data_IF_830276147668
#
_entry.id   IF_830276147668
#
_cell.length_a   1.000
_cell.length_b   1.000
_cell.length_c   1.000
_cell.angle_alpha   90.00
_cell.angle_beta   90.00
_cell.angle_gamma   90.00
#
_symmetry.space_group_name_H-M   'P 1'
#
loop_
_entity.id
_entity.type
_entity.pdbx_description
1 polymer ?
#
# COMPACT_ATOMS: atom_id res chain seq x y z
N UNK A 1 33.77 61.23 45.33
CA UNK A 1 35.24 60.69 45.42
C UNK A 1 34.61 58.95 45.80
N UNK A 2 35.15 58.00 45.57
CA UNK A 2 34.98 56.81 45.57
C UNK A 2 33.83 56.00 44.94
N UNK A 3 34.14 55.51 43.50
CA UNK A 3 34.88 54.40 43.34
C UNK A 3 34.35 52.83 43.61
N UNK A 4 33.99 52.17 42.46
CA UNK A 4 34.54 50.96 41.94
C UNK A 4 34.17 49.24 42.65
N UNK A 5 33.13 48.96 41.92
CA UNK A 5 33.56 46.89 41.76
C UNK A 5 32.38 46.50 41.40
N UNK A 6 32.07 46.13 39.99
CA UNK A 6 32.31 45.09 39.43
C UNK A 6 32.31 43.81 40.18
N UNK A 7 30.88 42.81 39.92
CA UNK A 7 31.10 41.55 40.43
C UNK A 7 29.95 41.19 38.70
N UNK A 8 30.40 41.03 37.71
CA UNK A 8 30.20 39.77 36.91
C UNK A 8 29.66 38.37 37.41
N UNK A 9 28.34 37.95 37.29
CA UNK A 9 28.42 36.40 37.39
C UNK A 9 27.45 35.69 36.31
N UNK A 10 28.83 35.61 35.40
CA UNK A 10 28.20 34.44 34.00
C UNK A 10 27.25 33.52 34.51
N UNK A 11 25.70 33.63 34.58
CA UNK A 11 25.24 32.23 34.49
C UNK A 11 24.86 31.41 32.94
N UNK A 12 26.15 30.14 33.17
CA UNK A 12 26.04 29.15 31.94
C UNK A 12 24.87 28.40 32.26
N UNK A 13 23.82 28.31 31.27
CA UNK A 13 22.88 27.14 31.63
C UNK A 13 23.39 26.27 30.92
N UNK A 14 23.67 25.23 31.53
CA UNK A 14 23.90 24.21 30.63
C UNK A 14 22.51 23.45 30.61
N UNK A 15 21.88 23.42 28.91
CA UNK A 15 21.23 22.87 28.47
C UNK A 15 21.33 21.80 28.13
N UNK A 16 21.47 20.04 29.31
CA UNK A 16 21.36 18.98 28.37
C UNK A 16 20.00 18.73 28.03
N UNK A 17 20.39 18.55 26.40
CA UNK A 17 19.85 18.37 25.17
C UNK A 17 19.65 16.59 25.77
N UNK A 18 18.34 16.12 26.41
CA UNK A 18 18.50 14.95 26.05
C UNK A 18 17.97 14.30 24.75
N UNK A 19 19.30 13.65 23.86
CA UNK A 19 18.78 13.61 22.63
C UNK A 19 17.88 12.24 23.12
N UNK A 20 16.63 12.01 22.91
CA UNK A 20 16.22 10.59 23.26
C UNK A 20 16.23 9.81 21.87
N UNK A 21 16.86 9.70 21.46
CA UNK A 21 17.62 7.95 20.86
C UNK A 21 16.41 7.05 20.77
N UNK A 22 15.09 7.81 20.14
CA UNK A 22 14.28 6.91 19.22
C UNK A 22 14.67 5.36 18.79
N UNK A 23 14.61 4.22 19.91
CA UNK A 23 15.11 2.70 18.80
C UNK A 23 13.88 2.51 18.34
N UNK A 24 14.46 2.81 16.72
CA UNK A 24 13.24 2.48 16.18
C UNK A 24 14.09 1.04 15.38
N UNK A 25 14.24 0.29 16.44
CA UNK A 25 15.08 -1.20 15.80
C UNK A 25 13.81 -2.06 15.43
N UNK A 26 12.66 -2.04 14.61
CA UNK A 26 11.88 -3.30 13.95
C UNK A 26 11.96 -3.27 12.70
N UNK A 27 13.48 -4.77 12.96
CA UNK A 27 13.71 -5.12 11.55
C UNK A 27 13.02 -4.97 10.31
N UNK A 28 13.44 -4.85 9.23
CA UNK A 28 12.93 -5.36 8.09
C UNK A 28 12.78 -6.75 7.92
N UNK A 29 11.51 -6.96 7.57
CA UNK A 29 10.93 -8.49 7.87
C UNK A 29 11.98 -9.28 6.58
N UNK A 30 12.32 -10.77 7.33
CA UNK A 30 12.83 -11.51 5.93
C UNK A 30 12.58 -11.42 4.68
N UNK A 31 10.81 -11.43 4.47
CA UNK A 31 10.72 -10.83 2.75
C UNK A 31 10.96 -9.90 2.17
N UNK A 32 10.95 -8.68 2.97
CA UNK A 32 11.42 -7.41 2.96
C UNK A 32 12.90 -6.81 2.58
N UNK A 33 13.49 -7.72 3.49
CA UNK A 33 14.97 -8.19 2.99
C UNK A 33 15.28 -8.78 1.88
N UNK A 34 14.86 -9.77 1.45
CA UNK A 34 14.76 -10.38 0.11
C UNK A 34 14.44 -9.48 -1.04
N UNK A 35 13.44 -8.77 -1.07
CA UNK A 35 13.16 -8.13 -2.07
C UNK A 35 13.68 -6.81 -1.98
N UNK A 36 14.31 -6.12 -1.37
CA UNK A 36 15.76 -5.26 -1.44
C UNK A 36 16.61 -6.28 -1.92
N UNK A 37 17.38 -6.51 -1.92
CA UNK A 37 18.17 -7.84 -2.42
C UNK A 37 17.74 -8.54 -4.22
N UNK A 38 16.88 -9.09 -3.98
CA UNK A 38 16.27 -9.21 -5.31
C UNK A 38 14.52 -8.50 -5.53
N UNK A 39 14.84 -7.44 -6.20
CA UNK A 39 13.45 -6.86 -6.45
C UNK A 39 12.69 -7.18 -7.42
N UNK A 40 12.96 -8.38 -8.43
CA UNK A 40 12.00 -9.15 -9.53
C UNK A 40 11.75 -10.38 -9.01
N UNK A 41 12.26 -10.88 -7.86
CA UNK A 41 12.00 -12.20 -7.27
C UNK A 41 11.05 -12.73 -6.72
N UNK A 42 9.91 -11.65 -6.74
CA UNK A 42 8.57 -11.92 -5.56
C UNK A 42 8.28 -13.01 -4.99
N UNK A 43 8.26 -14.10 -6.36
CA UNK A 43 7.46 -15.58 -5.96
C UNK A 43 8.74 -16.30 -5.13
N UNK A 44 10.06 -16.14 -5.64
CA UNK A 44 10.48 -16.91 -4.56
C UNK A 44 11.05 -16.10 -3.05
N UNK A 45 11.22 -15.32 -3.29
CA UNK A 45 10.89 -14.16 -1.82
C UNK A 45 10.10 -14.97 -1.14
N UNK A 46 8.80 -14.38 -1.59
CA UNK A 46 7.63 -15.46 -0.90
C UNK A 46 7.94 -16.38 -0.30
N UNK A 47 8.02 -17.77 -1.60
CA UNK A 47 8.36 -19.19 -1.52
C UNK A 47 9.36 -19.40 -0.53
N UNK A 48 10.52 -19.01 -0.18
CA UNK A 48 10.97 -18.75 0.18
C UNK A 48 11.06 -18.44 2.46
N UNK A 49 9.76 -17.88 2.30
CA UNK A 49 8.84 -17.59 4.07
C UNK A 49 7.52 -18.06 4.05
N UNK A 50 7.11 -18.66 2.92
CA UNK A 50 6.19 -19.81 2.86
C UNK A 50 5.93 -20.78 1.72
N UNK A 51 5.62 -22.47 2.44
CA UNK A 51 5.39 -23.45 1.34
C UNK A 51 4.43 -22.97 0.55
N UNK A 52 2.79 -23.10 1.08
CA UNK A 52 1.95 -22.32 0.25
C UNK A 52 1.40 -20.73 1.09
N UNK A 53 0.76 -19.82 -0.44
CA UNK A 53 0.51 -18.91 -0.17
C UNK A 53 -0.90 -18.94 -0.89
N UNK A 54 -1.77 -18.59 0.08
CA UNK A 54 -3.38 -18.22 0.58
C UNK A 54 -2.97 -16.49 -0.18
N UNK A 55 -4.28 -16.38 -1.12
CA UNK A 55 -4.28 -14.71 -0.97
C UNK A 55 -4.35 -13.96 0.07
N UNK A 56 -4.97 -14.53 0.89
CA UNK A 56 -5.15 -14.07 2.54
C UNK A 56 -3.67 -13.40 2.89
N UNK A 57 -2.91 -14.96 3.07
CA UNK A 57 -1.70 -15.03 3.66
C UNK A 57 -0.67 -14.11 2.87
N UNK A 58 -0.73 -13.81 1.77
CA UNK A 58 0.29 -13.10 0.87
C UNK A 58 -0.10 -11.78 1.08
N UNK A 59 -1.61 -11.16 1.30
CA UNK A 59 -1.96 -9.84 1.59
C UNK A 59 -1.61 -9.53 3.08
N UNK A 60 -1.40 -10.47 4.21
CA UNK A 60 -0.48 -10.06 5.41
C UNK A 60 0.62 -9.73 5.67
N UNK A 61 1.45 -10.96 4.56
CA UNK A 61 2.68 -10.15 4.46
C UNK A 61 3.02 -9.22 3.74
N UNK A 62 2.00 -8.49 2.52
CA UNK A 62 2.37 -7.53 2.52
C UNK A 62 2.18 -6.09 3.39
N UNK A 63 1.33 -6.16 4.58
CA UNK A 63 0.97 -5.72 5.58
C UNK A 63 2.00 -5.49 6.66
N UNK A 64 3.00 -6.35 6.40
CA UNK A 64 4.20 -6.20 7.36
C UNK A 64 5.24 -5.75 6.30
N UNK A 65 5.22 -5.42 5.32
CA UNK A 65 6.41 -4.62 4.63
C UNK A 65 6.71 -3.20 5.19
N UNK A 66 7.42 -2.60 5.15
CA UNK A 66 7.60 -1.20 5.84
C UNK A 66 7.44 -0.32 4.81
N UNK A 67 8.36 -0.55 4.00
CA UNK A 67 8.49 -0.14 2.57
C UNK A 67 7.01 0.21 1.62
N UNK A 68 6.53 1.40 1.29
CA UNK A 68 5.13 1.64 0.71
C UNK A 68 5.62 0.97 -0.80
N UNK A 69 6.83 1.07 -1.28
CA UNK A 69 6.76 0.36 -2.96
C UNK A 69 7.05 -0.82 -2.58
N UNK A 70 7.77 -1.33 -1.87
CA UNK A 70 7.22 -3.09 -1.50
C UNK A 70 6.66 -3.75 -1.18
N UNK A 71 5.64 -2.79 -0.56
CA UNK A 71 4.61 -3.47 0.14
C UNK A 71 3.24 -3.47 -1.68
N UNK A 72 3.57 -2.23 -2.03
CA UNK A 72 2.78 -1.95 -3.51
C UNK A 72 3.07 -3.55 -4.14
N UNK A 73 3.97 -3.63 -4.50
CA UNK A 73 4.50 -4.71 -5.51
C UNK A 73 4.19 -5.96 -4.59
N UNK A 74 4.26 -6.39 -3.58
CA UNK A 74 3.90 -7.51 -3.03
C UNK A 74 2.23 -7.97 -3.17
N UNK A 75 1.96 -6.29 -2.91
CA UNK A 75 -0.06 -6.09 -3.31
C UNK A 75 -0.06 -6.91 -4.83
N UNK A 76 0.46 -6.25 -5.60
CA UNK A 76 0.06 -6.60 -6.84
C UNK A 76 0.78 -7.76 -7.75
N UNK A 77 1.82 -8.67 -6.78
CA UNK A 77 1.68 -9.74 -6.54
C UNK A 77 0.58 -10.64 -6.66
N UNK A 78 0.29 -10.85 -5.42
CA UNK A 78 -1.08 -11.61 -4.68
C UNK A 78 -2.15 -11.45 -5.64
N UNK A 79 -2.58 -9.93 -6.04
CA UNK A 79 -3.91 -9.85 -6.92
C UNK A 79 -3.57 -10.28 -8.01
N UNK A 80 -2.62 -10.54 -9.20
CA UNK A 80 -2.29 -11.34 -10.30
C UNK A 80 -2.34 -12.11 -10.55
N UNK A 81 -1.02 -13.01 -9.25
CA UNK A 81 -0.35 -14.15 -9.85
C UNK A 81 -1.05 -15.32 -8.55
N UNK A 82 -1.52 -14.96 -7.12
CA UNK A 82 -2.64 -16.05 -6.27
C UNK A 82 -3.79 -16.02 -6.34
N UNK A 83 -4.15 -15.06 -6.70
CA UNK A 83 -6.03 -14.61 -6.61
C UNK A 83 -6.77 -15.85 -7.56
N UNK A 84 -7.20 -16.52 -7.02
CA UNK A 84 -8.67 -16.65 -7.56
C UNK A 84 -9.65 -16.33 -6.68
N UNK A 85 -10.36 -14.73 -7.40
CA UNK A 85 -11.33 -14.01 -6.56
C UNK A 85 -12.75 -14.73 -7.05
N UNK A 86 -13.49 -15.16 -6.21
CA UNK A 86 -14.91 -16.19 -6.19
C UNK A 86 -16.21 -14.91 -6.55
N UNK A 87 -15.77 -13.90 -6.40
CA UNK A 87 -16.80 -12.58 -5.96
C UNK A 87 -16.18 -11.24 -6.82
N UNK A 88 -17.05 -10.82 -7.66
CA UNK A 88 -16.78 -9.26 -7.53
C UNK A 88 -16.58 -8.40 -6.85
N UNK A 89 -17.47 -8.70 -5.21
CA UNK A 89 -17.17 -7.92 -4.25
C UNK A 89 -15.69 -8.44 -3.63
N UNK A 90 -15.57 -9.80 -3.30
CA UNK A 90 -14.15 -10.01 -2.45
C UNK A 90 -13.04 -9.58 -3.79
N UNK A 91 -13.28 -9.19 -5.37
CA UNK A 91 -11.84 -8.64 -5.84
C UNK A 91 -11.94 -6.98 -6.05
N UNK A 92 -13.00 -6.55 -5.62
CA UNK A 92 -13.00 -4.65 -5.47
C UNK A 92 -12.25 -4.48 -3.98
N UNK A 93 -13.03 -5.39 -3.04
CA UNK A 93 -12.07 -5.55 -1.24
C UNK A 93 -10.54 -5.39 -1.68
N UNK A 94 -10.11 -6.44 -2.59
CA UNK A 94 -8.81 -6.46 -2.94
C UNK A 94 -7.90 -4.98 -3.39
N UNK A 95 -8.72 -4.76 -4.69
CA UNK A 95 -8.00 -3.46 -5.50
C UNK A 95 -8.32 -2.63 -4.32
N UNK A 96 -9.07 -1.87 -3.51
CA UNK A 96 -8.64 -1.09 -2.53
C UNK A 96 -7.98 -1.19 -1.89
N UNK A 97 -7.06 -2.32 -1.54
CA UNK A 97 -5.76 -2.68 -0.89
C UNK A 97 -4.64 -1.45 -1.91
N UNK A 98 -4.68 -1.30 -3.10
CA UNK A 98 -3.45 -0.44 -3.57
C UNK A 98 -3.40 0.82 -3.00
N UNK A 99 -2.09 1.60 -2.49
CA UNK A 99 -2.26 2.96 -1.91
C UNK A 99 -1.70 3.20 -3.76
N UNK A 100 -1.48 2.92 -4.45
CA UNK A 100 -1.12 3.93 -5.76
C UNK A 100 -2.09 4.01 -6.73
N UNK A 101 -2.58 5.23 -7.14
CA UNK A 101 -4.25 5.26 -7.74
C UNK A 101 -4.04 4.67 -9.63
N UNK A 102 -3.03 4.52 -9.85
CA UNK A 102 -2.56 3.84 -11.29
C UNK A 102 -3.16 2.52 -10.85
N UNK A 103 -2.51 1.60 -9.71
CA UNK A 103 -2.51 0.28 -9.55
C UNK A 103 -3.89 0.40 -8.98
N UNK A 104 -4.70 1.12 -8.24
CA UNK A 104 -6.03 0.82 -7.63
C UNK A 104 -7.09 1.04 -8.71
N UNK A 105 -6.70 2.02 -9.63
CA UNK A 105 -7.90 1.60 -10.77
C UNK A 105 -7.53 0.89 -12.19
N UNK A 106 -6.63 0.39 -12.14
CA UNK A 106 -6.40 -1.08 -12.96
C UNK A 106 -6.64 -1.86 -12.55
N UNK A 107 -6.86 -2.39 -10.58
CA UNK A 107 -7.45 -3.33 -10.07
C UNK A 107 -8.86 -3.51 -10.47
N UNK A 108 -9.44 -2.46 -10.44
CA UNK A 108 -10.64 -2.39 -10.73
C UNK A 108 -11.37 -2.50 -11.84
N UNK A 109 -10.44 -1.84 -12.96
CA UNK A 109 -11.01 -2.40 -14.38
C UNK A 109 -10.83 -4.09 -14.31
N UNK A 110 -10.09 -4.72 -13.84
CA UNK A 110 -9.67 -5.87 -13.65
C UNK A 110 -10.82 -6.77 -13.36
N UNK A 111 -11.16 -6.28 -12.07
CA UNK A 111 -12.62 -6.86 -11.15
C UNK A 111 -13.61 -6.58 -12.17
N UNK A 112 -13.70 -5.59 -13.11
CA UNK A 112 -14.72 -5.42 -13.78
C UNK A 112 -15.10 -6.05 -14.86
N UNK A 113 -14.39 -6.33 -15.80
CA UNK A 113 -14.06 -7.12 -16.75
C UNK A 113 -13.87 -8.99 -16.86
N UNK A 114 -13.53 -8.80 -15.50
CA UNK A 114 -13.97 -10.81 -14.86
C UNK A 114 -15.27 -10.88 -14.55
N UNK A 115 -16.10 -10.12 -14.27
CA UNK A 115 -17.61 -9.61 -13.87
C UNK A 115 -18.53 -9.32 -14.55
N UNK A 116 -17.53 -8.82 -15.60
CA UNK A 116 -19.33 -8.14 -16.99
C UNK A 116 -19.61 -8.46 -17.34
N UNK A 117 -20.04 -10.12 -17.22
CA UNK A 117 -21.02 -10.70 -17.90
C UNK A 117 -22.35 -11.44 -16.80
N UNK A 118 -21.61 -10.68 -15.81
CA UNK A 118 -22.67 -11.31 -14.58
C UNK A 118 -23.19 -9.66 -13.99
N UNK A 119 -22.57 -8.73 -14.22
CA UNK A 119 -23.26 -7.64 -13.82
C UNK A 119 -24.23 -6.70 -14.33
N UNK A 120 -25.45 -6.19 -13.58
CA UNK A 120 -26.05 -5.33 -14.41
C UNK A 120 -25.33 -3.47 -14.84
N UNK A 121 -26.49 -2.91 -15.19
CA UNK A 121 -25.85 -1.35 -15.44
C UNK A 121 -25.91 -0.94 -14.04
N UNK A 122 -26.77 -1.28 -13.15
CA UNK A 122 -26.70 -0.31 -11.74
C UNK A 122 -25.29 -0.47 -11.09
N UNK A 123 -25.00 -1.93 -11.13
CA UNK A 123 -23.84 -2.47 -10.40
C UNK A 123 -22.65 -1.79 -11.06
N UNK A 124 -22.50 -1.69 -12.49
CA UNK A 124 -21.38 -0.72 -13.76
C UNK A 124 -20.92 -0.11 -12.76
N UNK A 125 -22.14 1.16 -13.01
CA UNK A 125 -22.48 2.65 -12.50
C UNK A 125 -21.75 2.75 -11.49
N UNK A 126 -22.13 1.71 -10.25
CA UNK A 126 -21.54 1.74 -9.09
C UNK A 126 -19.69 1.84 -9.10
N UNK A 127 -19.59 0.45 -9.64
CA UNK A 127 -18.11 0.38 -9.95
C UNK A 127 -17.27 1.86 -10.65
N UNK A 128 -18.29 2.39 -11.78
CA UNK A 128 -17.59 3.78 -12.06
C UNK A 128 -17.12 4.63 -11.31
N UNK A 129 -17.67 4.91 -10.30
CA UNK A 129 -17.51 6.19 -9.25
C UNK A 129 -16.46 5.19 -8.28
N UNK A 130 -16.25 4.38 -8.06
CA UNK A 130 -14.60 4.14 -7.82
C UNK A 130 -13.43 4.30 -7.83
N UNK A 131 -13.82 4.48 -9.35
CA UNK A 131 -12.33 4.75 -10.06
C UNK A 131 -12.05 5.79 -9.62
N UNK A 132 -10.65 6.38 -9.26
CA UNK A 132 -10.14 7.72 -8.60
C UNK A 132 -9.62 8.80 -10.00
N UNK A 133 -9.34 8.45 -11.59
CA UNK A 133 -8.78 9.21 -12.36
C UNK A 133 -10.72 9.42 -13.04
N UNK A 134 -11.19 10.92 -13.12
CA UNK A 134 -12.56 10.90 -13.85
C UNK A 134 -12.38 10.22 -15.41
N UNK A 135 -11.22 10.37 -15.64
CA UNK A 135 -11.28 10.11 -17.51
C UNK A 135 -11.22 8.72 -17.57
N UNK A 136 -11.18 7.49 -16.81
CA UNK A 136 -11.26 6.29 -16.17
C UNK A 136 -12.97 6.00 -16.04
N UNK A 137 -13.43 6.58 -15.00
CA UNK A 137 -14.83 6.80 -14.49
C UNK A 137 -15.60 7.20 -15.62
N UNK A 138 -15.55 8.20 -16.48
CA UNK A 138 -16.48 8.23 -17.59
C UNK A 138 -16.50 7.55 -18.44
N UNK A 139 -15.06 6.97 -18.83
CA UNK A 139 -15.06 5.69 -19.67
C UNK A 139 -16.00 4.51 -19.38
N UNK A 140 -16.08 4.13 -18.19
CA UNK A 140 -16.50 3.27 -17.55
C UNK A 140 -17.96 2.90 -17.58
N UNK A 141 -18.63 4.50 -16.80
CA UNK A 141 -19.69 4.92 -17.63
C UNK A 141 -20.54 4.75 -18.31
N UNK A 142 -19.90 5.76 -19.48
CA UNK A 142 -20.14 5.35 -21.14
C UNK A 142 -20.40 3.63 -21.12
N UNK A 143 -20.02 2.98 -21.16
CA UNK A 143 -19.61 1.76 -21.33
C UNK A 143 -21.02 1.14 -20.49
N UNK A 144 -21.37 1.31 -19.23
CA UNK A 144 -21.97 0.71 -18.41
C UNK A 144 -23.34 1.26 -19.02
N UNK A 145 -23.40 2.41 -20.06
CA UNK A 145 -24.95 2.45 -20.60
C UNK A 145 -25.29 1.72 -21.62
N UNK A 146 -24.32 0.76 -22.77
CA UNK A 146 -24.76 -0.22 -23.80
C UNK A 146 -24.82 -1.77 -23.04
N UNK A 147 -24.90 -1.56 -21.63
CA UNK A 147 -25.75 -2.90 -20.82
C UNK A 147 -27.45 -2.35 -20.92
N UNK A 148 -27.77 -3.31 -21.49
CA UNK A 148 -29.26 -3.35 -21.32
C UNK A 148 -29.57 -4.02 -20.11
#
# INVERSE_FOLDING_TARGET
MNRFMKTALSTVILTTVMLVSSAYGQGTTSLEKCLDDQPNEIRECLGKTSKFISIESCYDKAKAIRSNHTKEKVRSYCFYHISEMPTLRSCLEKAYLFAETDNHDAAIFDCYSQFEKGINKATCEAISKKLSYPDKARYLKSHCQSLL
#
